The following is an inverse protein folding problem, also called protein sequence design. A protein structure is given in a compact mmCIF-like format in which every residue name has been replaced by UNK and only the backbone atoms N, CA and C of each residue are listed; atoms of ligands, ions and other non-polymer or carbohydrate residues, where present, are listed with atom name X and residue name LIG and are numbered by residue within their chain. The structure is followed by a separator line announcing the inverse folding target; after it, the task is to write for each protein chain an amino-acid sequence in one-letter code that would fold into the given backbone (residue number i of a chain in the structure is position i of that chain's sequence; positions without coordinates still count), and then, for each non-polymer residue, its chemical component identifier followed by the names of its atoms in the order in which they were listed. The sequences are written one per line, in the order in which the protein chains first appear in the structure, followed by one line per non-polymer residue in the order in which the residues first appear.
data_IF_159070426876
#
_entry.id   IF_159070426876
#
_cell.length_a   1.000
_cell.length_b   1.000
_cell.length_c   1.000
_cell.angle_alpha   90.00
_cell.angle_beta   90.00
_cell.angle_gamma   90.00
#
_symmetry.space_group_name_H-M   'P 1'
#
loop_
_entity.id
_entity.type
_entity.pdbx_description
1 polymer ?
#
# COMPACT_ATOMS: atom_id res chain seq x y z
N UNK A 1 -4.53 16.89 -4.87
CA UNK A 1 -5.96 16.92 -5.37
C UNK A 1 -6.34 15.34 -5.42
N UNK A 2 -7.22 14.34 -4.76
CA UNK A 2 -7.31 13.19 -4.21
C UNK A 2 -8.42 12.98 -5.48
N UNK A 3 -8.00 11.45 -6.29
CA UNK A 3 -8.96 10.84 -7.11
C UNK A 3 -9.91 10.38 -6.33
N UNK A 4 -11.09 10.71 -6.59
CA UNK A 4 -12.86 10.61 -6.53
C UNK A 4 -12.97 8.93 -6.52
N UNK A 5 -12.80 8.18 -5.59
CA UNK A 5 -13.14 6.67 -6.07
C UNK A 5 -14.99 6.01 -6.01
N UNK A 6 -15.30 7.05 -5.15
CA UNK A 6 -16.94 7.09 -4.74
C UNK A 6 -17.63 7.01 -5.64
N UNK A 7 -17.34 7.57 -6.85
CA UNK A 7 -17.59 8.55 -8.32
C UNK A 7 -18.22 7.19 -9.28
N UNK A 8 -17.27 6.15 -9.10
CA UNK A 8 -17.40 5.09 -9.94
C UNK A 8 -18.24 4.18 -9.38
N UNK A 9 -19.53 3.70 -10.50
CA UNK A 9 -20.69 2.94 -9.94
C UNK A 9 -20.10 1.54 -9.85
N UNK A 10 -20.55 0.72 -8.94
CA UNK A 10 -19.75 -0.72 -9.06
C UNK A 10 -21.47 -0.97 -9.62
N UNK A 11 -21.38 -1.99 -10.50
CA UNK A 11 -22.64 -2.96 -11.06
C UNK A 11 -21.85 -4.46 -10.43
N UNK A 12 -21.35 -5.28 -10.13
CA UNK A 12 -20.97 -6.05 -9.77
C UNK A 12 -21.03 -7.21 -10.88
N UNK A 13 -20.51 -6.75 -11.87
CA UNK A 13 -20.73 -7.93 -13.14
C UNK A 13 -20.02 -8.55 -13.34
N UNK A 14 -18.14 -9.10 -12.63
CA UNK A 14 -17.35 -9.20 -12.82
C UNK A 14 -16.52 -8.43 -14.06
N UNK A 15 -17.19 -7.58 -14.63
CA UNK A 15 -16.08 -6.85 -15.66
C UNK A 15 -15.40 -6.02 -14.66
N UNK A 16 -14.71 -4.74 -15.52
CA UNK A 16 -13.81 -3.95 -15.31
C UNK A 16 -15.02 -2.52 -15.11
N UNK A 17 -15.12 -1.89 -13.95
CA UNK A 17 -15.94 -0.56 -13.82
C UNK A 17 -14.93 0.44 -13.59
N UNK A 18 -15.19 1.63 -14.95
CA UNK A 18 -14.12 2.61 -14.65
C UNK A 18 -14.83 3.71 -15.57
N UNK A 19 -14.07 5.00 -14.90
CA UNK A 19 -14.46 5.65 -15.46
C UNK A 19 -13.49 6.99 -15.94
N UNK A 20 -13.67 7.45 -16.89
CA UNK A 20 -12.67 8.62 -17.84
C UNK A 20 -12.10 9.55 -16.70
N UNK A 21 -10.76 9.42 -16.43
CA UNK A 21 -10.04 10.04 -15.88
C UNK A 21 -9.33 11.55 -16.81
N UNK A 22 -8.84 11.35 -17.52
CA UNK A 22 -8.69 12.19 -19.07
C UNK A 22 -8.57 11.89 -19.96
N UNK A 23 -8.63 12.56 -20.97
CA UNK A 23 -8.61 12.26 -22.28
C UNK A 23 -7.81 13.28 -22.91
N UNK A 24 -6.36 12.85 -23.46
CA UNK A 24 -5.43 13.85 -23.94
C UNK A 24 -5.43 13.39 -25.57
N UNK A 25 -5.43 14.18 -26.69
CA UNK A 25 -6.01 14.04 -28.21
C UNK A 25 -6.69 12.28 -27.85
N UNK A 26 -5.90 11.47 -28.55
CA UNK A 26 -5.96 9.59 -28.52
C UNK A 26 -6.33 9.07 -27.20
N UNK A 27 -5.27 9.33 -26.41
CA UNK A 27 -4.88 8.28 -25.05
C UNK A 27 -6.24 8.58 -24.65
N UNK A 28 -7.10 7.60 -23.75
CA UNK A 28 -7.97 7.28 -22.66
C UNK A 28 -7.28 6.88 -21.32
N UNK A 29 -7.87 7.58 -20.91
CA UNK A 29 -6.86 7.32 -19.18
C UNK A 29 -8.01 7.57 -18.65
N UNK A 30 -8.43 6.06 -17.73
CA UNK A 30 -9.25 5.57 -17.18
C UNK A 30 -9.02 5.26 -15.53
N UNK A 31 -9.64 5.38 -14.60
CA UNK A 31 -9.56 4.86 -13.23
C UNK A 31 -10.76 3.82 -13.39
N UNK A 32 -10.54 2.62 -12.02
CA UNK A 32 -11.76 1.71 -11.96
C UNK A 32 -11.42 0.95 -11.02
N UNK A 33 -12.22 0.00 -10.85
CA UNK A 33 -11.99 -1.09 -10.34
C UNK A 33 -11.66 -2.85 -11.29
N UNK A 34 -10.74 -3.68 -10.42
CA UNK A 34 -11.19 -5.28 -11.20
C UNK A 34 -11.95 -6.07 -10.99
N UNK A 35 -12.46 -6.82 -11.59
CA UNK A 35 -13.62 -7.74 -11.04
C UNK A 35 -13.43 -8.57 -9.19
N UNK A 36 -12.20 -8.31 -8.84
CA UNK A 36 -12.01 -8.72 -7.31
C UNK A 36 -12.10 -7.44 -7.10
N UNK A 37 -12.55 -6.30 -7.14
CA UNK A 37 -12.98 -4.66 -6.74
C UNK A 37 -11.71 -4.12 -6.02
N UNK A 38 -10.33 -4.40 -6.60
CA UNK A 38 -9.10 -3.80 -6.79
C UNK A 38 -9.14 -2.50 -7.33
N UNK A 39 -8.56 -1.48 -6.79
CA UNK A 39 -8.77 -0.09 -7.28
C UNK A 39 -7.13 -0.19 -8.92
N UNK A 40 -7.61 0.13 -9.90
CA UNK A 40 -6.80 0.42 -11.03
C UNK A 40 -6.38 1.49 -12.03
N UNK A 41 -5.74 1.84 -12.74
CA UNK A 41 -5.39 2.63 -13.66
C UNK A 41 -5.46 2.00 -15.04
N UNK A 42 -6.11 2.18 -15.66
CA UNK A 42 -6.74 1.95 -17.12
C UNK A 42 -6.69 2.82 -18.46
N UNK A 43 -4.90 2.44 -19.38
CA UNK A 43 -5.16 2.57 -20.23
C UNK A 43 -5.71 1.96 -21.71
N UNK A 44 -6.63 2.34 -22.24
CA UNK A 44 -6.93 2.02 -23.30
C UNK A 44 -5.80 1.87 -25.12
N UNK A 45 -5.69 0.80 -25.48
CA UNK A 45 -4.75 0.80 -26.78
C UNK A 45 -5.69 1.05 -27.96
N UNK A 46 -5.29 1.89 -28.29
CA UNK A 46 -6.06 1.34 -29.88
C UNK A 46 -4.84 0.99 -30.94
N UNK A 47 -6.03 0.14 -31.63
CA UNK A 47 -5.64 -0.97 -32.41
C UNK A 47 -5.17 -1.93 -31.97
N UNK A 48 -4.82 -3.27 -33.25
CA UNK A 48 -4.34 -4.69 -32.59
C UNK A 48 -3.00 -4.50 -32.80
N UNK A 49 -2.44 -3.92 -31.67
CA UNK A 49 -0.84 -4.26 -31.03
C UNK A 49 -0.79 -5.68 -30.42
N UNK A 50 -0.41 -6.34 -31.04
CA UNK A 50 -0.01 -7.49 -29.55
C UNK A 50 1.40 -6.96 -28.56
N UNK A 51 0.92 -6.41 -27.75
CA UNK A 51 1.73 -6.75 -26.47
C UNK A 51 2.02 -8.03 -25.75
N UNK A 52 3.20 -7.90 -26.29
CA UNK A 52 3.63 -9.64 -25.66
C UNK A 52 4.08 -8.76 -24.36
N UNK A 53 3.76 -8.17 -23.40
CA UNK A 53 4.01 -7.46 -21.96
C UNK A 53 3.82 -9.11 -21.04
N UNK A 54 4.87 -9.06 -20.41
CA UNK A 54 5.36 -10.31 -19.28
C UNK A 54 4.30 -9.38 -18.17
N UNK A 55 2.91 -10.23 -17.71
CA UNK A 55 2.34 -9.83 -16.53
C UNK A 55 3.94 -10.01 -15.35
N UNK A 56 3.52 -8.06 -14.62
CA UNK A 56 4.73 -7.87 -13.49
C UNK A 56 4.08 -7.73 -12.68
N UNK A 57 4.16 -8.89 -11.91
CA UNK A 57 3.54 -8.49 -10.09
C UNK A 57 4.65 -8.65 -9.29
N UNK A 58 4.44 -6.81 -8.60
CA UNK A 58 5.27 -7.15 -7.50
C UNK A 58 4.60 -7.16 -6.07
N UNK A 59 4.96 -6.94 -4.76
CA UNK A 59 4.19 -7.35 -3.93
C UNK A 59 2.41 -6.14 -3.24
N UNK A 60 2.52 -5.40 -4.01
CA UNK A 60 1.75 -4.14 -3.68
C UNK A 60 0.75 -3.70 -4.66
N UNK A 61 1.54 -3.98 -6.15
CA UNK A 61 0.65 -3.66 -7.28
C UNK A 61 1.41 -3.97 -9.01
N UNK A 62 0.64 -4.49 -9.79
CA UNK A 62 1.06 -5.06 -11.25
C UNK A 62 0.84 -4.39 -12.23
N UNK A 63 1.21 -4.67 -13.09
CA UNK A 63 0.93 -4.32 -14.76
C UNK A 63 0.53 -5.43 -15.65
N UNK A 64 -0.82 -5.16 -16.28
CA UNK A 64 -1.33 -6.49 -16.92
C UNK A 64 -1.97 -5.78 -18.48
N UNK A 65 -1.72 -6.92 -19.18
CA UNK A 65 -2.68 -6.30 -20.38
C UNK A 65 -3.76 -7.55 -20.39
N UNK A 66 -5.20 -6.99 -20.66
CA UNK A 66 -6.09 -7.63 -20.77
C UNK A 66 -6.34 -7.61 -22.42
N UNK A 67 -6.33 -9.16 -23.13
CA UNK A 67 -7.03 -8.59 -24.89
C UNK A 67 -7.96 -8.45 -25.09
N UNK A 68 -9.25 -8.81 -23.90
CA UNK A 68 -10.28 -8.67 -24.13
C UNK A 68 -10.82 -7.13 -24.66
N UNK A 69 -10.60 -6.61 -23.50
CA UNK A 69 -10.84 -5.10 -23.11
C UNK A 69 -9.85 -4.48 -24.38
N UNK A 70 -8.71 -4.66 -24.75
CA UNK A 70 -7.72 -4.08 -25.43
C UNK A 70 -6.89 -3.02 -24.53
N UNK A 71 -6.60 -3.46 -22.91
CA UNK A 71 -6.20 -2.65 -22.30
C UNK A 71 -4.84 -2.65 -21.19
N UNK A 72 -4.11 -1.84 -20.87
CA UNK A 72 -2.91 -1.98 -20.30
C UNK A 72 -3.50 -1.41 -18.83
N UNK A 73 -3.37 -2.04 -17.90
CA UNK A 73 -4.03 -2.20 -16.56
C UNK A 73 -2.75 -2.26 -15.34
N UNK A 74 -2.58 -0.80 -14.51
CA UNK A 74 -1.98 -1.06 -13.69
C UNK A 74 -2.62 -1.35 -12.22
N UNK A 75 -2.56 -2.21 -11.51
CA UNK A 75 -3.55 -2.54 -10.02
C UNK A 75 -2.83 -2.46 -9.01
N UNK A 76 -3.78 -2.11 -7.89
CA UNK A 76 -3.19 -1.64 -6.71
C UNK A 76 -3.84 -2.96 -5.79
N UNK A 77 -3.05 -3.58 -5.32
CA UNK A 77 -3.32 -4.95 -4.33
C UNK A 77 -3.66 -4.80 -2.89
N UNK A 78 -3.16 -3.73 -2.38
CA UNK A 78 -3.44 -3.50 -1.20
C UNK A 78 -3.97 -2.06 -1.11
N UNK A 79 -4.69 -1.86 0.00
CA UNK A 79 -5.58 -0.65 -0.33
C UNK A 79 -4.73 1.00 0.81
N UNK A 80 -4.14 0.08 1.60
CA UNK A 80 -3.58 1.02 2.52
C UNK A 80 -2.59 2.04 1.85
N UNK A 81 -1.98 1.58 0.54
CA UNK A 81 -1.26 2.20 -0.46
C UNK A 81 -2.23 3.29 -1.35
N UNK A 82 -3.44 3.04 -0.84
CA UNK A 82 -4.91 4.34 -2.13
C UNK A 82 -3.61 5.83 -2.55
N UNK A 83 -3.40 6.53 -1.29
CA UNK A 83 -3.09 7.50 -1.25
C UNK A 83 -1.99 8.12 -2.50
N UNK A 84 -0.56 6.90 -2.05
CA UNK A 84 0.97 6.61 -2.98
C UNK A 84 -0.07 5.94 -4.00
N UNK A 85 -0.92 5.42 -4.54
CA UNK A 85 -1.62 4.67 -5.68
C UNK A 85 -2.09 5.98 -6.39
N UNK A 86 -2.68 6.88 -5.56
CA UNK A 86 -3.47 8.62 -6.19
C UNK A 86 -2.58 9.62 -6.86
N UNK A 87 -1.49 9.44 -6.28
CA UNK A 87 0.24 10.29 -6.42
C UNK A 87 0.68 9.62 -7.57
N UNK A 88 0.63 8.46 -7.96
CA UNK A 88 1.29 7.86 -9.14
C UNK A 88 0.82 8.02 -10.37
N UNK A 89 -0.80 8.14 -9.77
CA UNK A 89 -2.05 8.45 -11.41
C UNK A 89 -2.25 9.57 -11.46
N UNK A 90 -1.34 10.77 -11.10
CA UNK A 90 -1.71 12.16 -10.95
C UNK A 90 -0.12 12.08 -11.96
N UNK A 91 0.81 11.69 -11.56
CA UNK A 91 2.12 11.94 -12.16
C UNK A 91 2.06 11.14 -13.34
N UNK A 92 1.34 9.98 -14.32
CA UNK A 92 1.28 9.57 -15.12
C UNK A 92 0.37 10.81 -16.11
N UNK A 93 -0.76 10.83 -15.22
CA UNK A 93 -1.81 12.15 -15.99
C UNK A 93 -0.52 13.25 -16.67
N UNK A 94 0.04 13.55 -16.18
CA UNK A 94 0.82 14.87 -16.17
C UNK A 94 1.98 14.77 -17.13
N UNK A 95 2.42 13.38 -17.50
CA UNK A 95 3.37 13.42 -18.56
C UNK A 95 2.57 12.48 -19.62
N UNK A 96 1.62 12.15 -19.23
CA UNK A 96 0.57 11.81 -20.60
C UNK A 96 -0.24 13.22 -21.49
N UNK A 97 -0.36 13.79 -20.68
CA UNK A 97 -0.96 15.05 -21.13
C UNK A 97 0.15 15.74 -22.18
N UNK A 98 1.73 15.54 -22.46
CA UNK A 98 2.91 15.81 -22.72
C UNK A 98 3.09 14.97 -24.14
N UNK A 99 2.35 14.06 -24.09
CA UNK A 99 3.07 12.77 -25.05
C UNK A 99 2.09 12.66 -26.62
N UNK A 100 1.72 13.07 -26.29
CA UNK A 100 0.92 13.58 -27.77
C UNK A 100 0.72 11.95 -28.69
N UNK A 101 0.38 10.97 -28.43
CA UNK A 101 0.53 9.52 -29.05
C UNK A 101 0.46 8.41 -28.08
N UNK A 102 -0.49 8.08 -28.69
CA UNK A 102 -1.00 6.15 -28.18
C UNK A 102 -0.24 5.09 -27.42
N UNK A 103 0.47 5.10 -28.99
CA UNK A 103 2.09 4.02 -28.73
C UNK A 103 3.30 4.79 -27.96
N UNK A 104 3.72 5.52 -27.79
CA UNK A 104 4.54 6.08 -26.75
C UNK A 104 3.52 6.25 -25.60
N UNK A 105 2.58 6.42 -24.93
CA UNK A 105 1.41 6.43 -24.02
C UNK A 105 1.76 4.67 -23.03
N UNK A 106 1.89 3.50 -23.53
CA UNK A 106 1.93 2.45 -22.99
C UNK A 106 3.45 2.42 -22.51
N UNK A 107 4.54 2.88 -23.32
CA UNK A 107 5.75 2.73 -23.13
C UNK A 107 5.81 3.66 -21.56
N UNK A 108 5.43 4.74 -21.68
CA UNK A 108 5.23 6.00 -20.69
C UNK A 108 4.41 5.04 -19.26
N UNK A 109 3.66 4.55 -19.35
CA UNK A 109 2.86 3.83 -18.90
C UNK A 109 3.99 2.32 -18.04
N UNK A 110 4.39 1.94 -18.76
CA UNK A 110 5.38 1.01 -17.98
C UNK A 110 6.50 1.45 -17.43
N UNK A 111 7.18 2.54 -17.81
CA UNK A 111 8.68 3.02 -17.12
C UNK A 111 7.82 3.78 -16.18
N UNK A 112 6.98 4.53 -16.02
CA UNK A 112 6.46 4.75 -14.91
C UNK A 112 5.95 3.62 -13.79
N UNK A 113 5.34 2.62 -14.38
CA UNK A 113 5.33 1.36 -12.85
C UNK A 113 7.03 1.13 -12.70
N UNK A 114 7.82 0.85 -13.70
CA UNK A 114 9.09 0.06 -13.33
C UNK A 114 9.55 1.33 -11.98
N UNK A 115 9.60 2.19 -12.18
CA UNK A 115 10.26 3.18 -11.20
C UNK A 115 9.54 3.45 -10.25
N UNK A 116 8.12 3.49 -9.88
CA UNK A 116 7.40 3.59 -9.05
C UNK A 116 7.45 2.17 -8.03
N UNK A 117 7.14 0.58 -8.61
CA UNK A 117 6.92 -0.65 -8.27
C UNK A 117 7.82 -0.23 -7.32
N UNK A 118 9.11 0.17 -7.50
CA UNK A 118 10.55 -0.47 -6.21
C UNK A 118 9.74 0.59 -4.69
N UNK A 119 9.31 1.79 -5.17
CA UNK A 119 8.68 2.16 -4.22
C UNK A 119 7.91 0.92 -3.02
N UNK A 120 6.55 0.60 -4.12
CA UNK A 120 5.45 0.11 -3.33
C UNK A 120 5.85 -0.91 -3.19
N UNK A 121 7.32 -1.40 -3.15
CA UNK A 121 8.26 -3.10 -2.80
C UNK A 121 8.58 -2.45 -1.72
N UNK A 122 9.35 -1.43 -1.60
CA UNK A 122 10.54 -1.32 0.06
C UNK A 122 9.48 -0.90 1.04
N UNK A 123 8.44 -0.42 0.66
CA UNK A 123 7.58 -0.31 1.95
C UNK A 123 6.83 -1.92 2.29
N UNK A 124 7.52 -2.26 3.06
CA UNK A 124 6.96 -3.70 3.96
C UNK A 124 6.00 -2.88 4.95
N UNK A 125 4.59 -3.64 4.75
CA UNK A 125 3.62 -3.59 5.92
C UNK A 125 4.29 -3.37 7.36
N UNK A 126 4.46 -2.13 7.72
CA UNK A 126 4.56 -1.61 9.02
C UNK A 126 2.90 -2.42 9.70
N UNK A 127 2.20 -3.41 9.46
CA UNK A 127 1.37 -3.69 10.13
C UNK A 127 2.21 -5.01 11.10
N UNK A 128 2.01 -4.43 12.72
CA UNK A 128 2.37 -5.54 13.47
C UNK A 128 1.64 -6.60 12.91
N UNK A 129 2.53 -8.00 13.16
CA UNK A 129 1.80 -9.19 13.32
C UNK A 129 0.65 -9.09 14.63
N UNK A 130 0.19 -9.94 14.51
CA UNK A 130 -0.83 -10.42 15.77
C UNK A 130 -0.02 -10.60 17.10
N UNK A 131 0.96 -11.73 17.25
CA UNK A 131 1.91 -11.65 18.41
C UNK A 131 3.00 -10.25 18.41
N UNK A 132 3.11 -9.11 17.45
CA UNK A 132 3.92 -8.29 17.74
C UNK A 132 2.69 -7.39 18.34
N UNK A 133 1.55 -6.84 18.52
CA UNK A 133 0.70 -6.42 18.91
C UNK A 133 0.15 -6.98 20.31
N UNK A 134 0.21 -8.41 20.19
CA UNK A 134 -0.11 -8.93 21.78
C UNK A 134 1.20 -8.56 22.54
N UNK A 135 2.48 -8.23 22.15
CA UNK A 135 3.62 -7.96 22.94
C UNK A 135 3.79 -6.82 22.83
N UNK A 136 3.45 -5.56 22.30
CA UNK A 136 3.11 -4.62 22.85
C UNK A 136 2.33 -4.19 23.68
N UNK A 137 1.16 -4.89 23.18
CA UNK A 137 0.18 -4.37 24.16
C UNK A 137 0.63 -4.63 25.85
N UNK A 138 1.01 -5.90 25.93
CA UNK A 138 1.75 -6.42 27.42
C UNK A 138 2.85 -5.52 27.86
N UNK A 139 3.59 -5.19 26.86
CA UNK A 139 4.69 -3.73 27.29
C UNK A 139 3.93 -2.88 28.08
N UNK A 140 3.30 -2.08 26.85
CA UNK A 140 2.31 -0.81 27.63
C UNK A 140 1.47 -1.25 28.81
N UNK A 141 0.56 -2.61 29.16
CA UNK A 141 0.12 -2.63 30.28
C UNK A 141 1.40 -2.86 31.52
N UNK A 142 2.72 -3.25 31.38
CA UNK A 142 3.53 -3.30 32.22
C UNK A 142 4.03 -1.50 32.52
N UNK A 143 4.26 -0.94 31.45
CA UNK A 143 4.70 0.37 31.77
C UNK A 143 3.11 1.00 32.40
N UNK A 144 2.14 0.82 32.34
CA UNK A 144 1.10 1.29 33.09
C UNK A 144 0.77 0.82 34.82
N UNK A 145 1.40 -0.64 34.49
CA UNK A 145 1.63 -1.18 36.18
C UNK A 145 2.76 -0.05 37.18
N UNK A 146 3.61 -0.02 36.63
CA UNK A 146 5.05 0.59 36.66
C UNK A 146 4.72 2.08 37.25
N UNK A 147 3.80 3.22 36.42
CA UNK A 147 3.36 3.89 36.09
C UNK A 147 2.73 4.38 37.48
N UNK A 148 1.70 3.01 37.48
CA UNK A 148 1.06 3.19 38.54
C UNK A 148 1.53 3.10 40.53
N UNK A 149 2.46 2.31 40.53
CA UNK A 149 3.40 1.69 41.82
C UNK A 149 3.96 2.57 42.52
N UNK A 150 4.10 3.82 41.63
CA UNK A 150 4.56 5.08 41.90
C UNK A 150 6.41 4.93 42.99
N UNK A 151 6.81 3.22 42.59
CA UNK A 151 7.89 3.20 43.23
C UNK A 151 9.35 3.77 42.65
N UNK A 152 9.19 4.59 40.83
CA UNK A 152 9.99 5.30 40.89
C UNK A 152 9.52 6.63 39.95
N UNK A 153 10.21 8.16 39.69
CA UNK A 153 9.65 8.63 39.12
C UNK A 153 9.23 8.44 37.65
N UNK A 154 8.48 8.97 37.31
CA UNK A 154 7.85 9.18 35.43
C UNK A 154 8.85 8.95 34.89
N UNK A 155 9.63 10.17 34.95
CA UNK A 155 10.74 10.16 33.78
C UNK A 155 11.52 8.93 33.78
N UNK A 156 11.92 8.32 35.16
CA UNK A 156 12.86 7.54 35.27
C UNK A 156 11.62 6.43 34.29
N UNK A 157 10.72 5.70 34.84
CA UNK A 157 9.91 4.83 34.46
C UNK A 157 9.74 5.40 32.57
N UNK A 158 9.37 6.09 31.86
CA UNK A 158 9.52 6.41 30.38
C UNK A 158 10.46 5.99 29.86
N UNK A 159 11.40 5.80 30.49
CA UNK A 159 13.13 6.55 29.74
C UNK A 159 13.66 5.22 29.76
N UNK A 160 12.92 4.00 31.16
CA UNK A 160 13.82 2.62 30.76
C UNK A 160 12.73 2.17 29.96
N UNK A 161 11.89 2.34 29.32
CA UNK A 161 11.04 1.48 28.51
C UNK A 161 12.05 1.46 27.08
N UNK A 162 12.61 0.16 26.91
CA UNK A 162 13.38 0.33 25.53
C UNK A 162 13.01 -0.97 24.58
N UNK A 163 12.34 -1.42 24.69
CA UNK A 163 11.40 -2.61 24.16
C UNK A 163 11.24 -2.06 22.32
N UNK A 164 10.43 -0.93 22.09
CA UNK A 164 10.74 -0.20 20.45
C UNK A 164 12.06 -0.46 20.13
N UNK A 165 12.55 0.05 20.92
CA UNK A 165 14.01 -0.32 20.48
C UNK A 165 15.22 -1.07 19.96
N UNK A 166 14.49 -2.61 20.16
CA UNK A 166 14.94 -3.90 19.83
C UNK A 166 16.23 -4.43 20.56
N UNK A 167 16.09 -3.89 21.95
CA UNK A 167 16.98 -4.46 22.94
C UNK A 167 16.42 -5.78 23.45
N UNK A 168 17.65 -6.60 24.35
CA UNK A 168 16.89 -7.75 24.84
C UNK A 168 16.38 -7.59 26.08
N UNK A 169 15.88 -6.34 26.63
CA UNK A 169 15.07 -6.42 27.30
C UNK A 169 14.01 -5.04 27.02
N UNK A 170 12.99 -5.18 27.84
CA UNK A 170 11.93 -4.32 27.54
C UNK A 170 11.60 -2.84 28.40
N UNK A 171 12.11 -3.21 29.69
CA UNK A 171 12.45 -2.31 30.54
C UNK A 171 13.56 -2.10 31.25
N UNK A 172 14.59 -1.22 31.19
CA UNK A 172 16.00 -1.09 32.14
C UNK A 172 15.56 -0.01 33.08
N UNK A 173 15.74 -0.48 34.59
CA UNK A 173 15.33 0.33 35.35
C UNK A 173 16.75 0.30 35.96
N UNK A 174 17.24 1.38 37.18
CA UNK A 174 18.39 1.70 37.55
C UNK A 174 18.68 0.49 38.24
N UNK A 175 17.96 -0.44 38.91
CA UNK A 175 17.85 -2.10 39.97
C UNK A 175 17.42 -2.94 38.90
N UNK A 176 16.73 -3.22 38.21
CA UNK A 176 16.46 -4.86 37.40
C UNK A 176 16.24 -4.55 36.26
N UNK A 177 16.37 -5.56 35.40
CA UNK A 177 15.57 -5.56 34.18
C UNK A 177 14.82 -6.03 34.00
N UNK A 178 13.27 -5.53 32.77
CA UNK A 178 12.12 -7.26 32.65
C UNK A 178 12.04 -6.98 31.38
N UNK A 179 11.60 -8.24 30.94
CA UNK A 179 11.39 -8.93 30.25
C UNK A 179 9.95 -9.70 29.85
N UNK A 180 9.06 -8.66 29.12
CA UNK A 180 7.27 -9.18 29.49
C UNK A 180 7.29 -10.30 28.25
N UNK A 181 6.74 -11.35 28.98
CA UNK A 181 5.83 -12.02 27.67
C UNK A 181 4.47 -12.37 27.65
N UNK A 182 3.95 -11.85 26.54
CA UNK A 182 2.59 -11.95 26.36
C UNK A 182 1.88 -13.62 25.83
N UNK A 183 1.13 -14.80 27.11
CA UNK A 183 0.90 -15.82 27.17
C UNK A 183 -0.16 -15.53 26.76
N UNK A 184 -0.84 -16.47 25.53
CA UNK A 184 -2.62 -17.09 25.31
C UNK A 184 -3.18 -17.90 26.24
N UNK A 185 -3.91 -17.52 26.96
CA UNK A 185 -5.17 -18.02 28.08
C UNK A 185 -4.99 -20.04 27.67
N UNK A 186 -4.88 -20.27 26.38
CA UNK A 186 -5.34 -21.46 26.21
C UNK A 186 -3.50 -22.24 26.07
N UNK A 187 -2.23 -21.81 27.02
CA UNK A 187 -1.12 -22.65 26.88
C UNK A 187 -0.59 -22.80 28.05
N UNK A 188 -1.87 -23.02 29.08
CA UNK A 188 -1.49 -23.45 30.40
C UNK A 188 -0.83 -24.96 30.50
#
# INVERSE_FOLDING_TARGET
MKINWDKIERKNQGFFEYSLLARESDVLLNIGFTPENKKCLILEIEGKQEFTLPIQKKANISIEYFKEINCLCIILHEEFFTSEFDDFILSIQNVLSKSGNNSQSAKILIKAFNKWSSFFNTIKRYTLSENEIKGLFAELFCLKELLTTGNYDTDIITNSWVGPLNKSNDFILPDKFIEVKAIDEDKQ
#
